data_IF_765653908927
#
_entry.id   IF_765653908927
#
_cell.length_a   1.000
_cell.length_b   1.000
_cell.length_c   1.000
_cell.angle_alpha   90.00
_cell.angle_beta   90.00
_cell.angle_gamma   90.00
#
_symmetry.space_group_name_H-M   'P 1'
#
loop_
_entity.id
_entity.type
_entity.pdbx_description
1 polymer ?
#
# COMPACT_ATOMS: atom_id res chain seq x y z
N UNK A 1 -9.54 3.43 -45.11
CA UNK A 1 -9.75 3.57 -44.11
C UNK A 1 -10.69 2.61 -43.22
N UNK A 2 -11.76 1.88 -43.45
CA UNK A 2 -13.01 1.21 -43.05
C UNK A 2 -12.44 -0.32 -42.99
N UNK A 3 -11.93 -0.79 -43.84
CA UNK A 3 -11.24 -2.21 -43.74
C UNK A 3 -10.44 -2.46 -42.62
N UNK A 4 -9.71 -1.57 -41.81
CA UNK A 4 -8.89 -1.28 -41.16
C UNK A 4 -9.00 -1.42 -40.01
N UNK A 5 -10.60 -1.16 -39.42
CA UNK A 5 -11.63 -0.41 -38.22
C UNK A 5 -11.83 -1.85 -38.08
N UNK A 6 -12.50 -2.80 -39.21
CA UNK A 6 -13.53 -3.94 -39.40
C UNK A 6 -12.23 -5.31 -38.75
N UNK A 7 -11.01 -4.94 -39.42
CA UNK A 7 -9.93 -6.12 -38.93
C UNK A 7 -9.61 -5.89 -36.86
N UNK A 8 -9.94 -4.84 -36.54
CA UNK A 8 -9.18 -4.35 -35.40
C UNK A 8 -10.46 -4.84 -34.45
N UNK A 9 -11.71 -5.16 -34.97
CA UNK A 9 -12.71 -5.22 -34.46
C UNK A 9 -12.90 -7.07 -34.12
N UNK A 10 -12.67 -7.50 -35.08
CA UNK A 10 -12.70 -8.66 -35.52
C UNK A 10 -11.42 -9.71 -34.41
N UNK A 11 -10.61 -8.95 -34.56
CA UNK A 11 -9.33 -9.38 -33.78
C UNK A 11 -9.66 -9.19 -32.21
N UNK A 12 -10.51 -7.97 -31.85
CA UNK A 12 -10.96 -7.90 -30.53
C UNK A 12 -12.26 -8.92 -30.41
N UNK A 13 -12.89 -9.00 -30.90
CA UNK A 13 -14.17 -10.16 -30.87
C UNK A 13 -12.97 -11.47 -30.88
N UNK A 14 -12.28 -12.30 -31.47
CA UNK A 14 -11.56 -13.24 -31.22
C UNK A 14 -10.59 -13.36 -30.20
N UNK A 15 -10.79 -12.46 -29.72
CA UNK A 15 -9.18 -12.23 -28.46
C UNK A 15 -10.22 -12.50 -27.18
N UNK A 16 -11.58 -11.76 -26.74
CA UNK A 16 -12.88 -12.33 -26.05
C UNK A 16 -13.42 -13.30 -26.00
N UNK A 17 -13.73 -14.09 -27.40
CA UNK A 17 -14.02 -15.26 -27.43
C UNK A 17 -13.24 -16.45 -26.81
N UNK A 18 -11.79 -16.39 -27.08
CA UNK A 18 -10.96 -17.52 -26.55
C UNK A 18 -10.79 -17.53 -25.17
N UNK A 19 -10.54 -16.33 -24.74
CA UNK A 19 -10.89 -16.17 -22.83
C UNK A 19 -11.73 -16.82 -22.46
N UNK A 20 -13.48 -16.44 -22.93
CA UNK A 20 -14.35 -17.57 -22.80
C UNK A 20 -14.34 -18.52 -22.46
N UNK A 21 -14.11 -19.22 -23.45
CA UNK A 21 -13.86 -20.36 -23.87
C UNK A 21 -12.48 -21.22 -22.97
N UNK A 22 -11.45 -20.57 -22.39
CA UNK A 22 -10.32 -21.41 -22.10
C UNK A 22 -11.29 -21.21 -20.36
N UNK A 23 -12.28 -20.24 -19.68
CA UNK A 23 -12.55 -20.04 -18.60
C UNK A 23 -13.28 -21.09 -18.06
N UNK A 24 -14.09 -21.66 -19.24
CA UNK A 24 -15.49 -22.74 -19.29
C UNK A 24 -14.28 -24.03 -19.48
N UNK A 25 -13.74 -24.73 -19.86
CA UNK A 25 -12.83 -25.61 -19.31
C UNK A 25 -11.77 -25.87 -18.56
N UNK A 26 -11.63 -24.62 -17.87
CA UNK A 26 -11.36 -25.01 -16.60
C UNK A 26 -11.58 -25.35 -15.40
N UNK A 27 -12.98 -25.06 -15.64
CA UNK A 27 -13.89 -25.46 -14.40
C UNK A 27 -14.26 -26.58 -14.39
N UNK A 28 -14.81 -26.92 -15.81
CA UNK A 28 -15.09 -28.97 -15.93
C UNK A 28 -13.96 -29.62 -15.85
N UNK A 29 -12.87 -29.07 -16.24
CA UNK A 29 -11.61 -30.19 -16.05
C UNK A 29 -11.72 -30.34 -14.56
N UNK A 30 -11.83 -29.26 -13.75
CA UNK A 30 -11.32 -29.22 -12.01
C UNK A 30 -12.77 -30.61 -11.38
N UNK A 31 -14.04 -30.15 -12.14
CA UNK A 31 -15.20 -30.67 -11.79
C UNK A 31 -15.35 -31.85 -12.42
N UNK A 32 -14.37 -32.10 -13.35
CA UNK A 32 -14.39 -34.17 -13.77
C UNK A 32 -13.10 -34.82 -13.37
N UNK A 33 -12.47 -34.10 -11.92
CA UNK A 33 -11.12 -35.24 -11.79
C UNK A 33 -11.29 -36.45 -11.32
N UNK A 34 -10.77 -37.23 -11.57
CA UNK A 34 -10.78 -38.72 -11.07
C UNK A 34 -10.72 -39.46 -9.71
N UNK A 35 -11.86 -39.95 -9.45
CA UNK A 35 -11.34 -40.35 -7.89
C UNK A 35 -11.79 -41.99 -8.53
N UNK A 36 -11.08 -42.55 -7.29
CA UNK A 36 -10.90 -43.94 -7.17
C UNK A 36 -11.54 -44.52 -5.83
N UNK A 37 -12.36 -45.45 -5.92
CA UNK A 37 -13.37 -45.95 -4.92
C UNK A 37 -14.20 -44.45 -3.83
N UNK A 38 -14.34 -43.87 -4.71
CA UNK A 38 -14.72 -42.27 -3.82
C UNK A 38 -13.63 -41.40 -3.28
N UNK A 39 -12.35 -41.84 -2.88
CA UNK A 39 -11.24 -40.85 -2.77
C UNK A 39 -10.41 -40.54 -3.87
N UNK A 40 -10.15 -39.12 -4.20
CA UNK A 40 -9.31 -38.59 -4.74
C UNK A 40 -7.90 -39.11 -4.98
N UNK A 41 -8.06 -39.35 -6.36
CA UNK A 41 -6.56 -39.75 -6.56
C UNK A 41 -5.13 -38.81 -6.48
N UNK A 42 -4.11 -39.29 -6.29
CA UNK A 42 -3.01 -38.52 -5.54
C UNK A 42 -2.83 -37.07 -6.44
N UNK A 43 -2.77 -37.25 -7.47
CA UNK A 43 -2.87 -36.37 -9.08
C UNK A 43 -4.31 -35.10 -7.80
N UNK A 44 -5.22 -35.64 -8.15
CA UNK A 44 -6.58 -35.06 -8.09
C UNK A 44 -6.12 -34.41 -6.52
N UNK A 45 -6.01 -35.17 -5.53
CA UNK A 45 -5.58 -34.07 -3.95
C UNK A 45 -4.62 -33.30 -5.02
N UNK A 46 -3.83 -32.81 -5.13
CA UNK A 46 -2.52 -31.94 -5.94
C UNK A 46 -3.20 -31.23 -6.35
N UNK A 47 -4.55 -31.64 -7.77
CA UNK A 47 -4.83 -30.06 -8.53
C UNK A 47 -5.52 -29.62 -7.71
N UNK A 48 -6.43 -30.11 -6.62
CA UNK A 48 -7.40 -29.29 -5.75
C UNK A 48 -6.96 -28.83 -4.64
N UNK A 49 -5.93 -29.15 -4.33
CA UNK A 49 -4.89 -28.10 -3.62
C UNK A 49 -4.54 -26.79 -4.09
N UNK A 50 -4.06 -27.30 -5.21
CA UNK A 50 -3.14 -26.17 -6.23
C UNK A 50 -4.41 -24.97 -6.45
N UNK A 51 -5.88 -25.48 -6.67
CA UNK A 51 -6.58 -24.73 -7.35
C UNK A 51 -7.19 -24.10 -5.92
N UNK A 52 -7.41 -24.54 -4.70
CA UNK A 52 -7.94 -24.19 -3.44
C UNK A 52 -6.66 -22.36 -3.01
N UNK A 53 -5.12 -22.94 -3.24
CA UNK A 53 -4.30 -22.47 -2.86
C UNK A 53 -4.05 -21.14 -4.44
N UNK A 54 -4.74 -21.43 -5.48
CA UNK A 54 -5.02 -19.98 -5.98
C UNK A 54 -6.24 -19.24 -6.07
N UNK A 55 -7.49 -20.14 -5.37
CA UNK A 55 -8.67 -19.49 -5.55
C UNK A 55 -8.34 -18.30 -3.75
N UNK A 56 -7.52 -19.02 -3.10
CA UNK A 56 -6.86 -17.69 -1.53
C UNK A 56 -6.30 -17.03 -1.82
N UNK A 57 -5.38 -17.14 -2.81
CA UNK A 57 -4.50 -16.65 -2.78
C UNK A 57 -4.98 -15.23 -3.83
N UNK A 58 -6.09 -15.46 -4.86
CA UNK A 58 -6.72 -13.97 -5.29
C UNK A 58 -7.86 -13.61 -4.06
N UNK A 59 -8.02 -14.20 -3.31
CA UNK A 59 -8.78 -13.59 -2.39
C UNK A 59 -8.35 -12.62 -1.48
N UNK A 60 -7.07 -12.88 -0.83
CA UNK A 60 -5.79 -12.38 -0.09
C UNK A 60 -5.19 -11.30 -0.39
N UNK A 61 -5.37 -11.26 -1.82
CA UNK A 61 -4.77 -10.65 -2.78
C UNK A 61 -5.94 -9.17 -2.89
N UNK A 62 -6.83 -9.39 -2.80
CA UNK A 62 -8.45 -8.40 -2.93
C UNK A 62 -8.54 -7.92 -1.41
N UNK A 63 -8.46 -8.55 -0.71
CA UNK A 63 -8.62 -8.33 0.58
C UNK A 63 -7.85 -7.10 1.43
N UNK A 64 -5.86 -7.56 0.49
CA UNK A 64 -4.85 -6.94 1.06
C UNK A 64 -4.89 -5.49 0.40
N UNK A 65 -5.82 -5.21 -0.71
CA UNK A 65 -5.54 -3.88 -1.74
C UNK A 65 -5.76 -2.91 -1.23
N UNK A 66 -6.14 -2.33 -0.02
CA UNK A 66 -5.51 -0.64 0.62
C UNK A 66 -4.53 -1.33 1.53
N UNK A 67 -4.14 -2.39 2.15
CA UNK A 67 -2.91 -2.06 2.84
C UNK A 67 -1.90 -2.20 1.79
N UNK A 68 -1.61 -2.97 0.57
CA UNK A 68 -0.64 -3.07 -0.34
C UNK A 68 -0.58 -1.46 -0.78
N UNK A 69 -1.86 -0.41 -1.28
CA UNK A 69 -1.42 0.92 -1.73
C UNK A 69 -1.05 1.14 -0.48
N UNK A 70 -1.33 1.50 0.36
CA UNK A 70 -0.62 2.64 1.44
C UNK A 70 0.92 2.49 1.82
N UNK A 71 1.22 1.05 2.00
CA UNK A 71 2.66 0.86 1.98
C UNK A 71 3.47 0.66 0.82
N UNK A 72 2.53 0.24 -0.36
CA UNK A 72 3.79 0.86 -1.83
C UNK A 72 3.90 2.67 -1.59
N UNK A 73 3.46 3.00 -1.51
CA UNK A 73 3.04 4.89 -1.10
C UNK A 73 4.01 4.89 0.02
N UNK A 74 4.56 4.00 1.11
CA UNK A 74 4.75 3.90 2.49
C UNK A 74 6.77 4.18 1.91
N UNK A 75 6.80 2.96 0.69
CA UNK A 75 8.06 2.38 0.74
C UNK A 75 8.44 3.36 -0.41
N UNK A 76 7.49 4.09 -1.64
CA UNK A 76 8.33 4.78 -2.48
C UNK A 76 8.59 6.66 -1.53
N UNK A 77 7.67 6.82 -0.78
CA UNK A 77 8.21 7.92 -0.01
C UNK A 77 9.21 7.96 0.78
N UNK A 78 9.54 6.64 1.60
CA UNK A 78 10.83 6.68 2.69
C UNK A 78 12.12 6.58 1.71
N UNK A 79 11.80 5.59 0.25
CA UNK A 79 13.20 5.66 -0.89
C UNK A 79 13.29 6.69 -0.83
N UNK A 80 12.36 8.49 -1.50
CA UNK A 80 12.69 9.47 -2.15
C UNK A 80 13.44 10.48 -1.07
N UNK A 81 12.42 10.13 0.07
CA UNK A 81 12.23 11.42 1.27
C UNK A 81 13.37 11.12 2.77
N UNK A 82 13.09 9.93 2.32
CA UNK A 82 13.46 9.52 4.19
C UNK A 82 12.77 8.46 5.00
N UNK A 83 12.87 8.34 5.87
CA UNK A 83 12.24 7.05 6.61
C UNK A 83 12.39 7.79 7.91
N UNK A 84 11.04 8.72 9.19
CA UNK A 84 11.62 8.98 10.09
C UNK A 84 9.78 9.59 10.52
N UNK A 85 9.54 9.45 11.96
CA UNK A 85 8.47 10.24 12.32
C UNK A 85 8.42 11.85 11.87
N UNK A 86 9.62 12.55 11.52
CA UNK A 86 9.79 13.74 11.44
C UNK A 86 9.97 14.38 10.05
N UNK A 87 9.53 13.46 8.83
CA UNK A 87 9.50 13.48 7.94
C UNK A 87 8.34 13.82 7.72
N UNK A 88 7.70 14.67 6.86
CA UNK A 88 6.34 14.74 6.02
C UNK A 88 6.63 15.78 4.73
N UNK A 89 6.83 14.75 3.72
CA UNK A 89 6.65 15.38 2.79
C UNK A 89 5.67 16.09 2.02
N UNK A 90 5.94 17.40 1.40
CA UNK A 90 4.81 18.43 0.89
C UNK A 90 4.67 19.07 -0.11
N UNK A 91 3.92 18.97 -1.03
CA UNK A 91 3.35 19.36 -2.34
C UNK A 91 3.59 20.93 -2.15
N UNK A 92 3.99 21.30 -1.97
CA UNK A 92 4.57 22.87 -2.04
C UNK A 92 4.27 24.19 -3.55
N UNK A 93 3.53 22.98 -4.21
CA UNK A 93 3.22 23.03 -5.66
C UNK A 93 2.30 22.35 -5.79
N UNK A 94 1.04 23.29 -6.61
CA UNK A 94 0.15 22.18 -7.39
C UNK A 94 0.11 21.05 -8.07
N UNK A 95 -0.43 19.97 -7.62
CA UNK A 95 -0.72 19.03 -8.22
C UNK A 95 -0.93 18.64 -9.23
N UNK A 96 -0.48 18.24 -10.32
CA UNK A 96 -0.54 18.20 -11.73
C UNK A 96 -0.93 16.61 -11.98
N UNK A 97 -1.16 16.38 -13.53
CA UNK A 97 -1.46 14.61 -14.42
C UNK A 97 0.24 14.05 -14.17
N UNK A 98 1.34 14.58 -13.39
CA UNK A 98 2.56 14.26 -13.58
C UNK A 98 2.63 13.78 -11.90
N UNK A 99 1.83 14.21 -11.18
CA UNK A 99 2.07 13.86 -9.58
C UNK A 99 1.64 12.64 -9.86
N UNK A 100 2.64 11.61 -9.52
CA UNK A 100 2.18 9.80 -9.46
C UNK A 100 1.59 10.06 -7.72
N UNK A 101 0.61 10.67 -7.35
CA UNK A 101 0.01 10.12 -5.82
C UNK A 101 -1.34 9.39 -6.54
N UNK A 102 -2.02 8.18 -5.39
CA UNK A 102 -3.47 8.25 -5.71
C UNK A 102 -4.39 8.96 -5.37
N UNK A 103 -5.51 9.43 -6.64
CA UNK A 103 -6.50 9.65 -7.06
C UNK A 103 -6.38 11.53 -6.33
N UNK A 104 -5.47 12.23 -6.34
CA UNK A 104 -5.06 13.61 -5.93
C UNK A 104 -6.27 14.76 -5.82
N UNK A 105 -6.66 15.61 -5.27
CA UNK A 105 -6.99 16.79 -5.87
C UNK A 105 -5.82 17.88 -6.36
N UNK A 106 -6.58 18.82 -6.92
CA UNK A 106 -5.42 19.86 -7.55
C UNK A 106 -5.87 20.98 -6.69
N UNK A 107 -6.32 21.15 -6.05
CA UNK A 107 -6.70 22.56 -5.52
C UNK A 107 -6.84 22.40 -4.38
N UNK A 108 -5.51 21.94 -3.66
CA UNK A 108 -5.33 22.09 -1.88
C UNK A 108 -3.53 21.49 -2.38
N UNK A 109 -3.37 21.94 -0.64
CA UNK A 109 -1.66 21.85 -0.67
C UNK A 109 -1.63 20.46 0.17
N UNK A 110 -0.67 19.17 -0.17
CA UNK A 110 -0.99 18.15 0.39
C UNK A 110 0.26 17.75 1.45
N UNK A 111 0.33 17.17 2.53
CA UNK A 111 1.27 16.55 2.93
C UNK A 111 0.80 15.00 3.58
N UNK A 112 2.29 14.62 3.30
CA UNK A 112 1.05 12.92 3.66
C UNK A 112 2.91 12.21 4.46
N UNK A 113 2.41 12.08 5.66
CA UNK A 113 3.22 10.61 6.31
C UNK A 113 2.91 9.27 6.42
N UNK A 114 3.89 8.24 6.89
CA UNK A 114 3.66 7.48 7.25
C UNK A 114 4.28 6.99 8.78
N UNK A 115 3.58 6.51 9.89
CA UNK A 115 4.32 6.83 11.45
C UNK A 115 3.89 6.01 11.91
N UNK A 116 5.27 5.12 11.87
CA UNK A 116 5.38 3.66 13.18
C UNK A 116 5.80 3.84 13.85
N UNK A 117 4.27 3.84 15.01
CA UNK A 117 4.31 3.40 16.37
C UNK A 117 4.67 2.26 16.59
N UNK A 118 5.26 1.27 16.19
CA UNK A 118 6.07 0.12 16.61
C UNK A 118 7.67 0.58 16.54
N UNK A 119 8.24 1.22 15.75
CA UNK A 119 9.38 1.59 15.71
C UNK A 119 9.63 2.83 16.92
N UNK A 120 8.37 4.02 16.70
CA UNK A 120 8.69 4.82 17.61
C UNK A 120 8.15 4.88 19.22
N UNK A 121 7.34 4.46 19.58
CA UNK A 121 6.31 4.13 20.45
C UNK A 121 4.80 4.98 20.30
N UNK A 122 4.35 4.98 21.27
CA UNK A 122 3.38 6.43 21.32
C UNK A 122 3.54 7.83 20.30
N UNK A 123 3.07 8.10 19.64
CA UNK A 123 3.61 9.60 18.77
C UNK A 123 2.60 10.57 19.19
N UNK A 124 2.56 11.79 19.42
CA UNK A 124 1.66 12.85 19.60
C UNK A 124 2.62 13.53 18.13
N UNK A 125 1.33 14.26 17.41
CA UNK A 125 1.12 15.17 16.57
C UNK A 125 0.29 16.38 16.34
N UNK A 126 1.16 17.04 16.78
CA UNK A 126 0.65 18.74 16.56
C UNK A 126 -0.01 19.38 15.42
N UNK A 127 -1.32 19.15 15.32
CA UNK A 127 -1.76 19.92 14.34
C UNK A 127 -2.39 21.15 14.04
N UNK A 128 -1.92 21.89 12.65
CA UNK A 128 -1.70 23.29 12.81
C UNK A 128 -3.14 23.90 12.94
N UNK A 129 -3.56 25.07 13.07
CA UNK A 129 -4.73 25.70 12.96
C UNK A 129 -5.30 25.82 11.37
N UNK A 130 -5.76 25.67 11.10
CA UNK A 130 -6.53 25.38 9.27
C UNK A 130 -6.19 24.77 8.66
N UNK A 131 -5.12 23.48 9.03
CA UNK A 131 -5.61 21.95 8.32
C UNK A 131 -6.99 21.11 8.72
N UNK A 132 -7.49 20.49 7.31
CA UNK A 132 -8.03 19.35 7.39
C UNK A 132 -7.39 18.23 7.36
N UNK A 133 -7.78 16.90 7.86
CA UNK A 133 -7.51 15.74 7.07
C UNK A 133 -7.90 14.46 8.04
N UNK A 134 -7.09 13.31 8.03
CA UNK A 134 -7.15 12.37 9.25
C UNK A 134 -5.87 11.27 9.59
N UNK A 135 -6.24 10.81 10.43
CA UNK A 135 -5.34 9.37 10.78
C UNK A 135 -6.17 8.70 10.14
N UNK A 136 -5.71 7.36 9.62
CA UNK A 136 -5.90 6.20 9.12
C UNK A 136 -5.17 5.23 9.22
N UNK A 137 -5.50 4.05 9.98
CA UNK A 137 -4.88 2.99 9.79
C UNK A 137 -4.50 2.05 8.49
N UNK A 138 -3.24 1.29 8.29
CA UNK A 138 -2.93 0.46 6.69
C UNK A 138 -3.83 -0.12 6.19
N UNK A 139 -4.56 -0.51 6.80
CA UNK A 139 -5.87 -0.50 5.95
C UNK A 139 -6.99 0.61 5.14
N UNK A 140 -6.94 1.62 5.44
CA UNK A 140 -7.39 3.17 5.49
C UNK A 140 -8.86 2.98 5.76
N UNK A 141 -8.92 2.33 7.48
CA UNK A 141 -9.84 2.38 8.04
C UNK A 141 -9.23 3.90 9.28
N UNK A 142 -10.62 4.45 9.42
CA UNK A 142 -10.00 5.96 10.39
C UNK A 142 -10.10 5.67 11.51
N UNK A 143 -9.19 5.95 12.29
CA UNK A 143 -8.76 5.64 13.63
C UNK A 143 -9.07 5.45 14.82
N UNK A 144 -10.16 5.04 16.17
CA UNK A 144 -10.84 5.54 16.73
C UNK A 144 -9.99 6.61 17.92
N UNK A 145 -10.78 7.97 17.87
CA UNK A 145 -10.65 8.94 18.49
C UNK A 145 -11.68 8.74 19.66
N UNK A 146 -11.42 9.82 20.46
CA UNK A 146 -11.83 10.16 21.75
C UNK A 146 -13.20 10.39 21.46
N UNK A 147 -14.46 10.55 22.71
CA UNK A 147 -15.32 10.52 22.75
C UNK A 147 -15.78 11.41 23.06
N UNK A 148 -16.46 12.78 22.69
CA UNK A 148 -16.63 14.52 22.78
C UNK A 148 -17.93 14.73 22.59
N UNK A 149 -18.59 15.32 23.62
CA UNK A 149 -20.03 15.73 23.81
C UNK A 149 -21.01 14.73 23.27
N UNK A 150 -20.83 13.23 23.61
CA UNK A 150 -21.62 12.01 22.69
C UNK A 150 -21.45 11.48 21.63
N UNK A 151 -20.07 12.06 20.62
CA UNK A 151 -19.61 11.63 19.28
C UNK A 151 -18.16 11.14 19.85
N UNK A 152 -18.32 10.04 18.85
CA UNK A 152 -16.98 9.27 19.08
C UNK A 152 -16.06 9.96 17.34
N UNK A 153 -15.23 10.39 17.43
CA UNK A 153 -14.44 10.83 16.21
C UNK A 153 -13.67 9.49 15.76
N UNK A 154 -13.24 9.66 14.26
CA UNK A 154 -12.59 8.57 13.48
C UNK A 154 -11.89 9.29 12.48
N UNK A 155 -10.58 9.02 13.17
CA UNK A 155 -9.42 9.91 12.06
C UNK A 155 -9.61 11.34 11.96
N UNK A 156 -10.60 12.06 12.34
CA UNK A 156 -10.70 13.12 11.84
C UNK A 156 -9.73 14.33 12.90
N UNK A 157 -9.53 15.04 11.88
CA UNK A 157 -8.46 16.39 12.04
C UNK A 157 -8.60 17.07 11.67
N UNK A 158 -8.81 18.64 12.01
CA UNK A 158 -8.68 20.02 11.64
C UNK A 158 -10.06 20.63 11.35
N UNK A 159 -10.91 21.26 10.56
CA UNK A 159 -12.16 21.47 10.31
C UNK A 159 -13.05 20.77 10.47
N UNK A 160 -12.90 19.30 10.56
CA UNK A 160 -13.56 18.76 10.31
C UNK A 160 -13.50 17.20 11.94
N UNK A 161 -12.69 17.76 12.46
CA UNK A 161 -11.82 17.17 13.75
C UNK A 161 -12.61 17.42 15.14
N UNK A 162 -12.23 17.08 16.21
CA UNK A 162 -12.48 17.61 17.61
C UNK A 162 -11.95 19.06 18.23
N UNK A 163 -10.91 19.37 16.87
CA UNK A 163 -10.17 20.34 17.56
C UNK A 163 -11.21 21.63 16.86
N UNK A 164 -12.06 21.27 15.54
CA UNK A 164 -12.95 22.27 15.10
C UNK A 164 -12.18 23.87 14.25
N UNK A 165 -11.13 22.88 13.61
CA UNK A 165 -10.05 23.50 12.49
C UNK A 165 -8.80 24.68 13.37
N UNK A 166 -9.09 25.23 14.45
CA UNK A 166 -8.29 25.67 15.51
C UNK A 166 -6.46 24.76 15.86
N UNK A 167 -6.83 24.06 15.40
CA UNK A 167 -5.36 23.41 15.75
C UNK A 167 -5.31 22.04 17.07
N UNK A 168 -4.76 21.48 17.00
CA UNK A 168 -5.03 20.48 18.79
C UNK A 168 -3.83 19.43 18.17
N UNK A 169 -3.24 19.08 19.55
CA UNK A 169 -2.81 18.19 20.11
C UNK A 169 -3.43 16.62 19.86
N UNK A 170 -2.45 15.77 19.12
CA UNK A 170 -3.20 14.54 19.04
C UNK A 170 -2.12 13.40 19.42
N UNK A 171 -2.53 12.07 20.22
CA UNK A 171 -2.28 11.28 20.28
C UNK A 171 -1.99 9.72 19.80
N UNK A 172 -1.27 9.28 19.24
CA UNK A 172 -1.11 8.22 17.89
C UNK A 172 -1.28 6.82 19.43
N UNK A 173 -1.65 5.99 19.84
CA UNK A 173 -1.47 4.85 20.87
C UNK A 173 -1.44 3.63 19.64
N UNK A 174 -0.22 2.78 19.80
CA UNK A 174 -0.09 1.27 19.32
C UNK A 174 -1.38 0.60 19.13
N UNK A 175 -1.31 -0.53 18.82
CA UNK A 175 -3.30 -1.76 19.21
C UNK A 175 -2.61 -2.12 20.32
N UNK A 176 -1.34 -2.37 20.86
CA UNK A 176 -0.43 -2.93 21.73
C UNK A 176 -0.48 -2.24 23.26
N UNK A 177 -0.69 -0.67 22.97
CA UNK A 177 -0.28 0.30 24.02
C UNK A 177 -0.69 -0.82 25.59
N UNK A 178 0.56 -0.80 26.50
CA UNK A 178 -0.14 -1.13 27.67
C UNK A 178 0.30 -0.31 29.17
N UNK A 179 0.71 1.31 28.39
CA UNK A 179 0.92 2.42 29.57
C UNK A 179 -0.05 2.91 29.63
N UNK A 180 0.17 4.12 30.73
CA UNK A 180 -0.81 5.22 31.18
C UNK A 180 -1.71 5.66 30.14
N UNK A 181 -2.81 5.66 30.07
CA UNK A 181 -3.24 6.63 29.14
C UNK A 181 -3.51 8.02 29.51
N UNK A 182 -2.84 9.24 28.08
CA UNK A 182 -2.78 9.93 28.15
C UNK A 182 -3.68 10.99 28.07
N UNK A 183 -3.56 11.71 29.27
CA UNK A 183 -4.65 12.98 30.02
C UNK A 183 -4.52 14.27 28.85
N UNK A 184 -3.40 14.32 28.28
CA UNK A 184 -3.47 15.98 26.99
C UNK A 184 -3.76 14.92 25.86
N UNK A 185 -4.39 16.10 24.97
CA UNK A 185 -4.88 16.40 23.61
C UNK A 185 -5.47 14.99 23.44
N UNK A 186 -6.07 14.82 22.48
CA UNK A 186 -7.23 13.75 21.59
C UNK A 186 -6.53 12.44 21.01
N UNK A 187 -6.63 11.42 21.89
CA UNK A 187 -6.47 10.31 22.29
C UNK A 187 -6.94 9.32 21.07
N UNK A 188 -6.14 9.29 20.06
CA UNK A 188 -6.88 7.88 18.75
C UNK A 188 -5.72 6.58 19.27
N UNK A 189 -6.62 5.52 18.72
CA UNK A 189 -6.06 4.18 19.42
C UNK A 189 -6.17 3.40 17.67
N UNK A 190 -4.65 3.42 17.01
CA UNK A 190 -4.42 2.68 16.07
C UNK A 190 -4.73 0.90 16.12
N UNK A 191 -5.10 0.09 14.62
CA UNK A 191 -5.43 -0.79 15.05
C UNK A 191 -4.26 -1.76 14.19
N UNK A 192 -3.39 -1.26 13.92
CA UNK A 192 -2.33 -1.16 13.34
C UNK A 192 -1.28 -0.25 13.48
N UNK A 193 0.04 -1.01 13.51
CA UNK A 193 1.48 -0.27 14.11
C UNK A 193 1.73 0.66 13.06
N UNK A 194 1.57 0.85 11.74
CA UNK A 194 1.59 1.92 10.91
C UNK A 194 0.44 2.83 11.28
N UNK A 195 0.39 4.01 10.78
CA UNK A 195 -0.72 5.28 10.76
C UNK A 195 -0.48 5.87 9.65
N UNK A 196 -1.01 6.04 8.77
CA UNK A 196 -1.26 7.25 7.73
C UNK A 196 -1.74 8.61 7.66
N UNK A 197 -0.86 9.52 7.75
CA UNK A 197 -1.04 10.55 8.55
C UNK A 197 -0.94 11.52 6.91
N UNK A 198 -2.51 12.22 6.56
CA UNK A 198 -2.58 13.12 5.78
C UNK A 198 -3.20 14.57 6.05
N UNK A 199 -2.44 15.06 5.35
CA UNK A 199 -2.97 16.90 5.70
C UNK A 199 -3.42 17.34 4.20
N UNK A 200 -4.00 18.23 4.17
CA UNK A 200 -4.97 19.37 3.59
C UNK A 200 -4.86 20.59 3.59
N UNK A 201 -4.32 21.64 3.15
CA UNK A 201 -4.27 23.06 2.89
C UNK A 201 -5.23 24.17 2.37
N UNK A 202 -6.17 24.64 2.21
CA UNK A 202 -6.83 25.42 1.57
C UNK A 202 -5.88 27.01 0.76
N UNK A 203 -6.09 27.19 -0.58
CA UNK A 203 -5.58 28.42 -1.16
C UNK A 203 -6.78 28.77 -1.49
N UNK A 204 -6.71 30.60 -1.74
CA UNK A 204 -7.64 30.79 -2.10
C UNK A 204 -7.06 31.50 -3.39
N UNK A 205 -5.58 31.66 -3.11
CA UNK A 205 -5.58 32.55 -4.79
C UNK A 205 -4.65 30.89 -5.47
N UNK A 206 -4.53 30.18 -6.35
CA UNK A 206 -3.87 29.13 -6.88
C UNK A 206 -2.46 29.67 -7.43
N UNK A 207 -2.19 30.97 -7.45
CA UNK A 207 -0.94 31.38 -7.62
C UNK A 207 0.01 31.59 -6.50
N UNK A 208 -0.81 31.90 -5.05
CA UNK A 208 0.51 31.72 -3.78
C UNK A 208 -0.37 30.86 -3.00
N UNK A 209 0.53 30.21 -3.03
CA UNK A 209 0.29 28.84 -2.25
C UNK A 209 1.64 29.31 -0.54
N UNK A 210 2.16 29.93 -0.39
CA UNK A 210 2.62 30.36 0.85
C UNK A 210 2.17 30.47 1.76
N UNK A 211 1.28 30.63 2.05
CA UNK A 211 0.04 30.65 3.18
C UNK A 211 -0.07 29.15 3.23
N UNK A 212 -0.75 28.22 2.81
CA UNK A 212 -0.94 26.77 3.17
C UNK A 212 -0.11 25.90 3.79
N UNK A 213 1.25 26.00 2.68
CA UNK A 213 2.31 25.31 2.93
C UNK A 213 2.91 26.35 3.86
N UNK A 214 3.05 27.19 4.62
CA UNK A 214 3.36 27.44 6.04
C UNK A 214 2.36 27.12 7.11
N UNK A 215 1.12 26.80 6.53
CA UNK A 215 -0.01 26.25 7.77
C UNK A 215 0.69 24.75 7.69
N UNK A 216 0.55 24.04 6.85
CA UNK A 216 1.44 22.82 7.08
C UNK A 216 2.78 22.73 7.74
N UNK A 217 3.38 23.47 7.32
CA UNK A 217 4.66 23.47 8.16
C UNK A 217 4.97 23.57 9.76
N UNK A 218 3.79 23.99 10.53
CA UNK A 218 3.75 24.36 11.25
C UNK A 218 3.81 22.51 12.13
N UNK A 219 3.43 21.77 11.54
CA UNK A 219 2.87 20.43 11.86
C UNK A 219 4.22 20.45 12.94
N UNK A 220 3.82 19.81 14.04
CA UNK A 220 5.08 18.92 14.90
C UNK A 220 4.64 17.60 15.05
N UNK A 221 5.78 16.75 15.30
CA UNK A 221 5.46 15.00 15.29
C UNK A 221 6.83 15.02 16.08
N UNK A 222 6.55 13.46 17.36
CA UNK A 222 7.30 13.13 18.63
C UNK A 222 6.90 12.25 19.16
N UNK A 223 7.70 11.59 19.46
CA UNK A 223 7.36 10.63 20.64
C UNK A 223 6.59 10.97 21.70
N UNK A 224 5.32 10.30 22.30
CA UNK A 224 5.30 10.33 24.02
C UNK A 224 6.41 11.25 24.71
N UNK A 225 6.54 11.85 25.92
CA UNK A 225 7.22 12.70 26.65
C UNK A 225 8.44 12.79 25.99
N UNK A 226 8.68 13.45 24.47
CA UNK A 226 10.25 13.21 24.14
C UNK A 226 10.23 15.02 23.43
N UNK A 227 9.30 15.46 23.48
CA UNK A 227 9.15 17.03 22.41
C UNK A 227 10.44 18.03 22.66
N UNK A 228 11.25 18.27 23.83
CA UNK A 228 12.71 18.53 23.98
C UNK A 228 13.46 17.70 23.18
N UNK A 229 13.91 16.41 23.03
CA UNK A 229 14.27 15.98 22.48
C UNK A 229 14.04 15.39 21.02
N UNK A 230 12.79 16.26 20.45
CA UNK A 230 12.53 15.79 19.33
C UNK A 230 13.22 15.94 18.32
N UNK A 231 13.55 14.84 16.89
CA UNK A 231 14.58 15.70 15.67
C UNK A 231 13.52 16.68 15.41
N UNK A 232 14.52 17.86 14.62
CA UNK A 232 13.66 18.93 13.97
C UNK A 232 12.47 18.27 12.79
N UNK A 233 11.26 18.79 12.66
CA UNK A 233 10.37 18.28 11.17
C UNK A 233 10.96 19.01 10.05
N UNK A 234 11.29 17.69 8.98
CA UNK A 234 11.63 17.97 7.91
C UNK A 234 10.16 18.14 6.95
N UNK A 235 10.18 19.47 5.59
CA UNK A 235 9.22 18.99 4.83
C UNK A 235 9.80 18.87 3.38
N UNK A 236 10.42 17.89 3.34
CA UNK A 236 10.91 17.47 1.51
C UNK A 236 9.99 17.64 0.48
N UNK A 237 10.12 18.52 -0.37
CA UNK A 237 9.30 18.66 -1.82
C UNK A 237 9.48 17.66 -2.58
N UNK A 238 8.39 17.02 -2.84
CA UNK A 238 8.31 15.43 -3.78
C UNK A 238 8.50 16.52 -5.63
N UNK A 239 9.49 15.77 -6.07
CA UNK A 239 10.12 16.06 -7.31
C UNK A 239 8.79 16.57 -8.05
N UNK A 240 8.97 17.13 -9.44
CA UNK A 240 7.83 17.80 -10.29
C UNK A 240 7.69 16.69 -11.36
N UNK A 241 8.96 15.27 -11.40
CA UNK A 241 8.99 14.43 -12.50
C UNK A 241 8.63 13.07 -11.71
N UNK A 242 7.79 12.03 -12.72
CA UNK A 242 7.59 10.79 -11.90
C UNK A 242 8.12 10.23 -11.08
N UNK A 243 7.65 10.27 -9.79
CA UNK A 243 7.97 9.99 -8.64
C UNK A 243 7.11 8.57 -8.11
N UNK A 244 7.80 7.55 -8.82
CA UNK A 244 6.23 6.47 -8.48
C UNK A 244 5.57 5.97 -7.33
N UNK A 245 5.23 6.92 -6.75
CA UNK A 245 3.96 7.09 -5.22
C UNK A 245 3.03 5.77 -5.49
N UNK A 246 2.62 5.16 -6.43
CA UNK A 246 1.38 4.49 -6.72
C UNK A 246 1.43 2.51 -7.02
N UNK A 247 0.74 2.63 -6.61
CA UNK A 247 0.99 0.82 -6.56
C UNK A 247 1.55 0.01 -7.47
N UNK A 248 2.37 -1.21 -7.04
CA UNK A 248 3.32 -1.68 -7.82
C UNK A 248 2.43 -2.72 -8.67
N UNK A 249 3.42 -3.05 -9.89
CA UNK A 249 3.10 -4.15 -10.77
C UNK A 249 2.82 -5.61 -10.09
N UNK A 250 2.41 -6.50 -10.15
CA UNK A 250 1.99 -8.04 -9.49
C UNK A 250 3.14 -8.43 -8.74
N UNK A 251 4.26 -8.49 -9.29
CA UNK A 251 5.77 -9.26 -8.62
C UNK A 251 5.96 -8.65 -7.37
N UNK A 252 5.50 -7.53 -7.25
CA UNK A 252 6.20 -6.59 -5.92
C UNK A 252 5.08 -6.67 -4.73
N UNK A 253 4.07 -7.73 -4.98
CA UNK A 253 3.07 -7.46 -4.28
C UNK A 253 2.75 -8.80 -3.12
N UNK A 254 3.25 -10.02 -3.68
CA UNK A 254 3.99 -11.04 -2.70
C UNK A 254 4.78 -10.25 -1.84
N UNK A 255 5.64 -9.39 -1.57
CA UNK A 255 6.56 -8.54 -0.81
C UNK A 255 5.74 -8.12 -0.04
N UNK A 256 4.66 -7.35 -0.72
CA UNK A 256 4.38 -6.20 0.26
C UNK A 256 3.10 -6.81 1.02
N UNK A 257 2.35 -7.89 0.66
CA UNK A 257 1.76 -8.64 1.58
C UNK A 257 2.22 -9.10 2.89
N UNK A 258 3.68 -9.54 2.55
CA UNK A 258 4.47 -10.33 3.19
C UNK A 258 4.63 -9.35 4.65
N UNK A 259 5.30 -8.35 4.41
CA UNK A 259 5.76 -7.14 5.12
C UNK A 259 4.27 -6.57 5.81
N UNK A 260 3.37 -6.94 5.42
CA UNK A 260 1.96 -6.10 6.40
C UNK A 260 1.74 -7.50 7.26
N UNK A 261 2.07 -8.34 7.20
CA UNK A 261 1.44 -9.62 7.59
C UNK A 261 2.31 -10.40 8.94
N UNK A 262 3.66 -9.77 8.89
CA UNK A 262 4.65 -10.47 9.73
C UNK A 262 4.98 -9.57 10.82
N UNK A 263 4.75 -9.63 12.49
CA UNK A 263 5.79 -9.66 13.37
C UNK A 263 7.13 -10.19 13.12
N UNK A 264 8.06 -8.90 13.28
CA UNK A 264 9.52 -9.34 12.87
C UNK A 264 10.05 -10.78 14.01
N UNK A 265 8.86 -11.58 14.38
CA UNK A 265 9.81 -12.71 15.80
C UNK A 265 9.52 -14.20 14.87
N UNK A 266 9.99 -14.68 13.96
CA UNK A 266 9.58 -15.73 12.96
C UNK A 266 10.85 -15.74 12.37
N UNK A 267 12.26 -16.52 13.10
CA UNK A 267 13.12 -17.10 12.75
C UNK A 267 13.38 -17.26 10.99
N UNK A 268 14.63 -17.13 10.48
CA UNK A 268 15.44 -17.65 9.71
C UNK A 268 14.99 -18.62 8.98
N UNK A 269 14.06 -18.46 8.37
CA UNK A 269 13.75 -20.12 6.92
C UNK A 269 13.28 -18.93 5.33
N UNK A 270 14.63 -18.81 4.87
CA UNK A 270 14.74 -18.34 3.47
C UNK A 270 14.13 -19.29 2.97
N UNK A 271 12.80 -18.65 2.29
CA UNK A 271 12.08 -19.42 1.22
C UNK A 271 12.62 -18.30 -0.33
N UNK A 272 13.73 -18.64 -0.75
CA UNK A 272 14.14 -18.32 -1.65
C UNK A 272 13.28 -18.47 -2.68
N UNK A 273 12.26 -18.25 -3.48
CA UNK A 273 11.31 -17.85 -4.62
C UNK A 273 12.35 -17.68 -5.75
N UNK A 274 13.38 -17.99 -6.03
CA UNK A 274 14.10 -17.78 -6.96
C UNK A 274 13.27 -17.59 -8.65
N UNK A 275 12.47 -17.03 -9.12
CA UNK A 275 11.97 -16.66 -10.26
C UNK A 275 12.29 -15.96 -10.72
N UNK A 276 13.65 -16.34 -11.41
CA UNK A 276 14.32 -15.15 -12.70
C UNK A 276 13.38 -15.23 -14.18
N UNK A 277 12.65 -14.55 -13.91
CA UNK A 277 11.75 -13.34 -15.10
C UNK A 277 12.63 -12.56 -15.65
N UNK A 278 13.61 -13.05 -17.09
CA UNK A 278 14.25 -12.34 -17.33
C UNK A 278 13.02 -11.31 -18.29
N UNK A 279 13.32 -9.84 -18.57
CA UNK A 279 11.87 -9.06 -18.93
C UNK A 279 12.36 -9.27 -20.96
N UNK A 280 11.00 -9.83 -20.91
CA UNK A 280 10.84 -9.82 -22.64
C UNK A 280 10.74 -8.45 -23.42
N UNK A 281 12.16 -7.48 -23.48
CA UNK A 281 12.07 -6.57 -24.46
C UNK A 281 11.70 -6.75 -26.05
N UNK A 282 10.71 -5.93 -26.76
CA UNK A 282 10.35 -6.06 -27.59
C UNK A 282 11.61 -6.50 -28.81
N UNK A 283 10.80 -7.10 -29.86
CA UNK A 283 11.78 -6.84 -30.92
C UNK A 283 10.57 -7.22 -32.21
N UNK A 284 10.65 -7.41 -32.84
CA UNK A 284 9.80 -6.74 -34.71
C UNK A 284 9.64 -8.17 -35.19
N UNK A 285 9.15 -8.27 -35.61
CA UNK A 285 8.52 -9.46 -36.57
C UNK A 285 9.68 -10.19 -37.47
N UNK A 286 9.65 -11.72 -37.29
CA UNK A 286 10.11 -12.45 -38.63
C UNK A 286 9.20 -13.65 -38.70
N UNK A 287 8.86 -14.67 -39.26
CA UNK A 287 7.89 -16.05 -39.28
C UNK A 287 8.81 -16.73 -39.95
N UNK A 288 10.35 -17.95 -38.88
CA UNK A 288 10.11 -19.22 -39.32
C UNK A 288 10.95 -19.85 -37.92
N UNK A 289 10.86 -20.83 -37.65
CA UNK A 289 11.09 -21.95 -37.46
C UNK A 289 11.31 -22.41 -36.15
N UNK A 290 10.94 -24.19 -36.34
CA UNK A 290 10.66 -25.08 -35.76
C UNK A 290 10.86 -25.55 -34.47
N UNK A 291 9.83 -26.04 -33.44
CA UNK A 291 9.83 -26.39 -32.66
C UNK A 291 10.98 -27.62 -31.75
N UNK A 292 11.46 -27.39 -31.23
CA UNK A 292 12.19 -28.18 -30.35
C UNK A 292 12.08 -28.11 -28.66
N UNK A 293 11.75 -29.92 -28.51
CA UNK A 293 11.62 -30.39 -26.64
C UNK A 293 12.84 -29.99 -26.04
N UNK A 294 12.72 -29.87 -24.69
CA UNK A 294 13.41 -30.87 -24.01
C UNK A 294 14.32 -30.16 -23.08
N UNK A 295 14.11 -29.74 -21.64
CA UNK A 295 15.14 -29.62 -20.53
C UNK A 295 14.54 -30.22 -19.21
N UNK A 296 15.10 -31.53 -19.13
CA UNK A 296 15.01 -32.14 -17.37
C UNK A 296 16.07 -31.45 -16.80
N UNK A 297 15.26 -31.28 -15.22
CA UNK A 297 16.39 -31.04 -14.43
C UNK A 297 16.16 -31.43 -13.14
N UNK A 298 17.46 -31.95 -13.01
CA UNK A 298 17.74 -33.02 -11.89
C UNK A 298 17.97 -31.96 -10.21
N UNK A 299 17.38 -32.31 -9.65
CA UNK A 299 17.71 -31.64 -7.87
C UNK A 299 19.29 -32.73 -7.27
N UNK A 300 20.08 -31.23 -7.18
CA UNK A 300 20.48 -31.91 -6.00
C UNK A 300 20.60 -30.88 -4.93
N UNK A 301 20.72 -31.83 -3.97
CA UNK A 301 20.86 -31.25 -2.45
C UNK A 301 21.96 -30.96 -1.83
N UNK A 302 22.18 -29.94 -1.59
CA UNK A 302 23.26 -29.36 -0.52
C UNK A 302 23.35 -29.25 0.47
N UNK A 303 24.16 -30.71 1.60
CA UNK A 303 24.33 -30.62 2.83
C UNK A 303 24.45 -29.42 3.56
N UNK A 304 23.79 -29.39 4.86
CA UNK A 304 24.51 -28.36 5.90
C UNK A 304 25.94 -28.10 5.99
N UNK A 305 26.36 -27.16 6.18
CA UNK A 305 27.63 -26.92 6.85
C UNK A 305 27.48 -26.51 8.27
N UNK A 306 28.32 -27.83 8.78
CA UNK A 306 28.48 -27.23 10.17
C UNK A 306 29.30 -26.26 10.99
N UNK A 307 29.23 -25.42 12.03
CA UNK A 307 29.49 -24.37 12.96
C UNK A 307 29.57 -23.29 12.64
#
# INVERSE_FOLDING_TARGET
MNRLRTSLTALAAAITLSGLANAATRYEELANQPFEKGFPTETTARNLIDELVFQRAVQSYLWALPAINIWSMKEASEKQFGAGYNILPTWKKRINAKTLVTTPNSDLVYAMSYLDLQKYGPLVVEAPPGVQGMFDDFFQRPIVGPTIDGKTWRGDVGLAGPDKGKGGTYVLLPPDYKGPEPTEGYVYRSRTNNVFLFWRTFFKDPKDLSVPVAEVERTKIYPLGKKDSALPMQFPMPPAHRSTCCFPRMVAISTCCRASLTPKRWTRQTWTCVASCTPWASRRASPSLRMRNGANCSMKRRAPRSR
#
